data_IF_883464412332
#
_entry.id   IF_883464412332
#
_cell.length_a   1.000
_cell.length_b   1.000
_cell.length_c   1.000
_cell.angle_alpha   90.00
_cell.angle_beta   90.00
_cell.angle_gamma   90.00
#
_symmetry.space_group_name_H-M   'P 1'
#
loop_
_entity.id
_entity.type
_entity.pdbx_description
1 polymer ?
#
# COMPACT_ATOMS: atom_id res chain seq x y z
N UNK A 1 17.61 3.22 -9.35
CA UNK A 1 16.85 3.20 -8.27
C UNK A 1 16.24 1.95 -7.63
N UNK A 2 16.27 1.81 -6.21
CA UNK A 2 15.75 0.58 -5.54
C UNK A 2 14.46 0.14 -5.62
N UNK A 3 14.41 -1.13 -6.16
CA UNK A 3 12.96 -1.35 -6.04
C UNK A 3 11.90 -2.42 -4.96
N UNK A 4 11.10 -1.95 -4.80
CA UNK A 4 10.66 -3.12 -3.61
C UNK A 4 9.18 -3.49 -3.89
N UNK A 5 9.08 -4.95 -3.20
CA UNK A 5 7.64 -5.67 -4.10
C UNK A 5 7.12 -6.25 -2.79
N UNK A 6 5.77 -5.97 -2.49
CA UNK A 6 5.13 -6.96 -1.19
C UNK A 6 4.11 -7.82 -1.90
N UNK A 7 3.24 -8.50 -1.56
CA UNK A 7 2.81 -9.62 -1.99
C UNK A 7 1.57 -9.61 -0.39
N UNK A 8 0.69 -9.91 -0.28
CA UNK A 8 -0.80 -10.41 0.77
C UNK A 8 -1.45 -10.74 0.16
N UNK A 9 -2.30 -12.46 0.49
CA UNK A 9 -3.12 -12.36 0.11
C UNK A 9 -4.89 -11.68 1.07
N UNK A 10 -5.74 -11.84 0.18
CA UNK A 10 -7.26 -10.80 0.88
C UNK A 10 -8.26 -12.07 0.56
N UNK A 11 -8.48 -12.42 2.13
CA UNK A 11 -9.92 -13.16 1.86
C UNK A 11 -11.31 -12.66 1.13
N UNK A 12 -11.33 -11.02 0.71
CA UNK A 12 -12.25 -10.88 -0.21
C UNK A 12 -12.11 -11.01 -1.25
N UNK A 13 -13.14 -11.58 -1.77
CA UNK A 13 -13.79 -11.17 -3.18
C UNK A 13 -13.19 -10.13 -4.23
N UNK A 14 -12.88 -10.69 -5.01
CA UNK A 14 -11.83 -9.69 -6.30
C UNK A 14 -12.65 -8.54 -6.42
N UNK A 15 -13.87 -8.25 -7.01
CA UNK A 15 -15.05 -7.23 -7.06
C UNK A 15 -15.18 -6.69 -5.51
N UNK A 16 -15.72 -7.07 -4.77
CA UNK A 16 -15.67 -6.63 -3.78
C UNK A 16 -14.62 -5.66 -3.01
N UNK A 17 -13.11 -6.32 -2.86
CA UNK A 17 -12.12 -5.77 -2.88
C UNK A 17 -11.59 -4.95 -3.37
N UNK A 18 -11.74 -5.18 -5.10
CA UNK A 18 -11.38 -3.84 -5.87
C UNK A 18 -12.56 -2.38 -5.50
N UNK A 19 -13.57 -2.70 -5.40
CA UNK A 19 -14.67 -1.82 -5.16
C UNK A 19 -14.44 -0.98 -3.71
N UNK A 20 -13.96 -1.74 -2.89
CA UNK A 20 -13.23 -1.10 -1.26
C UNK A 20 -12.19 -0.13 -1.71
N UNK A 21 -11.09 -0.51 -2.84
CA UNK A 21 -9.79 -0.39 -2.67
C UNK A 21 -9.83 1.15 -3.61
N UNK A 22 -10.71 1.21 -3.86
CA UNK A 22 -11.25 2.14 -5.61
C UNK A 22 -12.06 3.50 -4.38
N UNK A 23 -12.55 3.28 -3.80
CA UNK A 23 -13.44 3.94 -2.59
C UNK A 23 -12.48 4.31 -1.72
N UNK A 24 -11.60 3.82 -1.52
CA UNK A 24 -10.13 4.03 0.09
C UNK A 24 -9.39 5.22 -0.74
N UNK A 25 -9.03 4.82 -1.92
CA UNK A 25 -8.38 6.70 -2.74
C UNK A 25 -8.72 7.70 -2.32
N UNK A 26 -9.67 7.90 -1.78
CA UNK A 26 -10.51 9.20 -1.42
C UNK A 26 -10.70 9.45 0.23
N UNK A 27 -10.82 7.89 0.73
CA UNK A 27 -11.34 7.95 2.45
C UNK A 27 -10.03 7.28 3.31
N UNK A 28 -9.55 6.11 2.96
CA UNK A 28 -8.57 5.39 4.29
C UNK A 28 -7.24 5.29 3.63
N UNK A 29 -6.67 5.19 2.35
CA UNK A 29 -5.55 4.67 2.03
C UNK A 29 -4.39 5.71 2.26
N UNK A 30 -4.60 6.89 2.15
CA UNK A 30 -3.58 7.97 2.30
C UNK A 30 -3.12 7.94 3.87
N UNK A 31 -3.93 7.62 4.99
CA UNK A 31 -3.92 7.14 5.83
C UNK A 31 -3.36 6.20 6.92
N UNK A 32 -3.65 5.30 5.76
CA UNK A 32 -2.84 3.70 5.96
C UNK A 32 -1.31 4.35 5.71
N UNK A 33 -0.94 4.64 4.68
CA UNK A 33 0.19 4.69 4.40
C UNK A 33 1.29 6.01 5.33
N UNK A 34 0.26 6.69 5.39
CA UNK A 34 1.01 7.78 6.89
C UNK A 34 1.49 7.09 7.80
N UNK A 35 0.06 6.24 8.74
CA UNK A 35 0.50 5.01 9.49
C UNK A 35 1.50 4.48 9.48
N UNK A 36 1.92 4.02 8.37
CA UNK A 36 2.95 2.53 8.08
C UNK A 36 4.44 3.45 7.65
N UNK A 37 4.28 4.80 7.44
CA UNK A 37 5.62 5.37 7.36
C UNK A 37 6.31 6.00 8.59
N UNK A 38 5.23 7.06 9.17
CA UNK A 38 5.75 7.26 10.78
C UNK A 38 4.38 8.09 11.16
N UNK A 39 3.81 7.81 12.26
CA UNK A 39 2.69 8.25 12.67
C UNK A 39 2.95 10.04 13.16
N UNK A 40 3.80 10.14 13.38
CA UNK A 40 3.88 11.52 13.63
C UNK A 40 4.76 12.54 12.95
N UNK A 41 4.91 12.01 11.48
CA UNK A 41 5.62 12.59 10.81
C UNK A 41 4.42 13.37 9.59
N UNK A 42 4.56 13.76 9.11
CA UNK A 42 3.48 14.65 7.90
C UNK A 42 3.89 13.33 6.00
N UNK A 43 3.26 12.87 5.75
CA UNK A 43 3.60 12.85 4.41
C UNK A 43 2.02 13.01 3.68
N UNK A 44 3.13 12.68 2.54
CA UNK A 44 1.86 13.35 1.13
C UNK A 44 2.27 12.88 0.53
N UNK A 45 0.75 11.91 0.35
CA UNK A 45 0.20 10.61 -0.57
C UNK A 45 -0.57 11.20 -1.65
N UNK A 46 -0.48 10.82 -3.21
CA UNK A 46 -1.22 11.02 -3.80
C UNK A 46 -1.14 9.52 -4.60
N UNK A 47 -3.18 9.21 -4.54
CA UNK A 47 -3.23 8.27 -5.50
C UNK A 47 -3.81 8.16 -6.71
N UNK A 48 -3.37 7.72 -7.81
CA UNK A 48 -3.52 8.21 -9.19
C UNK A 48 -5.49 7.13 -9.05
N UNK A 49 -5.68 7.59 -10.70
CA UNK A 49 -7.01 7.18 -10.96
C UNK A 49 -6.63 5.45 -10.46
N UNK A 50 -7.25 4.45 -10.62
CA UNK A 50 -7.36 3.00 -10.86
C UNK A 50 -7.65 2.39 -12.40
N UNK A 51 -6.81 1.53 -13.06
CA UNK A 51 -7.37 1.04 -13.80
C UNK A 51 -7.16 -0.73 -13.65
N UNK A 52 -8.11 -0.93 -15.07
CA UNK A 52 -8.15 -2.63 -15.43
C UNK A 52 -6.88 -2.51 -16.26
N UNK A 53 -6.22 -3.68 -15.80
CA UNK A 53 -5.03 -4.28 -16.76
C UNK A 53 -5.31 -5.43 -16.84
N UNK A 54 -5.80 -6.13 -18.12
CA UNK A 54 -6.56 -7.41 -17.83
C UNK A 54 -7.08 -8.35 -16.50
N UNK A 55 -6.25 -8.90 -16.26
CA UNK A 55 -7.54 -9.18 -14.76
C UNK A 55 -7.21 -8.70 -13.83
N UNK A 56 -6.55 -7.39 -13.45
CA UNK A 56 -6.26 -7.06 -12.19
C UNK A 56 -6.02 -5.47 -11.91
N UNK A 57 -6.25 -5.22 -11.18
CA UNK A 57 -6.81 -3.74 -10.86
C UNK A 57 -5.47 -2.87 -10.25
N UNK A 58 -5.30 -1.71 -10.89
CA UNK A 58 -4.08 -0.95 -10.41
C UNK A 58 -4.46 0.62 -10.21
N UNK A 59 -3.84 0.40 -8.73
CA UNK A 59 -3.49 1.81 -8.46
C UNK A 59 -2.19 2.37 -8.10
N UNK A 60 -1.73 3.47 -8.84
CA UNK A 60 -0.88 4.13 -8.95
C UNK A 60 -0.27 4.86 -7.59
N UNK A 61 0.43 4.80 -7.15
CA UNK A 61 0.71 4.92 -6.01
C UNK A 61 1.99 6.19 -5.61
N UNK A 62 1.98 7.41 -5.24
CA UNK A 62 3.46 8.39 -4.89
C UNK A 62 3.35 8.91 -3.40
N UNK A 63 4.44 8.71 -2.57
CA UNK A 63 4.72 9.22 -1.35
C UNK A 63 5.69 9.99 -1.42
N UNK A 64 5.53 10.98 -0.82
CA UNK A 64 7.08 11.80 -0.19
C UNK A 64 6.59 12.05 1.03
N UNK A 65 8.13 11.87 2.11
CA UNK A 65 8.27 12.48 3.29
C UNK A 65 9.60 12.94 3.51
N UNK A 66 9.78 13.99 4.22
CA UNK A 66 10.83 14.92 4.51
C UNK A 66 12.03 14.24 5.74
N UNK A 67 11.58 12.91 6.16
CA UNK A 67 12.09 12.15 7.59
C UNK A 67 12.07 11.26 7.68
N UNK A 68 11.00 10.64 6.93
CA UNK A 68 10.94 9.01 6.59
C UNK A 68 12.26 7.86 6.33
N UNK A 69 12.40 6.79 6.88
CA UNK A 69 12.96 5.58 5.78
C UNK A 69 12.82 5.53 4.61
N UNK A 70 11.94 6.68 3.82
CA UNK A 70 11.84 6.21 2.27
C UNK A 70 11.30 7.98 2.09
N UNK A 71 12.29 8.69 1.47
CA UNK A 71 11.88 9.83 1.32
C UNK A 71 10.94 9.94 -0.01
N UNK A 72 11.02 9.17 -0.81
CA UNK A 72 9.71 8.67 -2.13
C UNK A 72 9.33 7.94 -2.15
N UNK A 73 8.37 7.33 -2.66
CA UNK A 73 7.72 6.20 -3.34
C UNK A 73 7.33 6.03 -4.65
N UNK A 74 7.68 5.86 -5.61
CA UNK A 74 6.46 5.93 -6.65
C UNK A 74 6.46 3.88 -6.77
N UNK A 75 4.86 3.61 -6.73
CA UNK A 75 4.90 2.69 -6.77
C UNK A 75 3.33 2.28 -7.30
N UNK A 76 2.99 1.07 -7.86
CA UNK A 76 1.09 0.61 -7.60
C UNK A 76 0.98 -0.57 -7.06
N UNK A 77 -0.49 -0.14 -6.28
CA UNK A 77 -1.08 -1.09 -5.62
C UNK A 77 -1.80 -1.82 -7.00
N UNK A 78 -1.52 -3.16 -6.77
CA UNK A 78 -2.15 -4.44 -7.75
C UNK A 78 -2.95 -4.95 -6.91
N UNK A 79 -4.04 -5.16 -7.29
CA UNK A 79 -5.54 -6.38 -6.75
C UNK A 79 -5.44 -7.29 -7.92
N UNK A 80 -5.48 -8.11 -7.61
CA UNK A 80 -5.90 -9.66 -8.80
C UNK A 80 -6.35 -10.65 -7.97
N UNK A 81 -7.74 -11.20 -8.67
CA UNK A 81 -8.16 -11.94 -8.40
C UNK A 81 -7.71 -13.73 -8.35
N UNK A 82 -8.10 -14.96 -7.03
CA UNK A 82 -7.54 -15.98 -6.94
C UNK A 82 -8.60 -16.84 -7.35
N UNK A 83 -8.05 -17.90 -8.07
CA UNK A 83 -8.32 -18.77 -8.72
C UNK A 83 -9.96 -19.30 -8.02
N UNK A 84 -9.72 -19.73 -7.10
CA UNK A 84 -10.36 -20.11 -4.87
C UNK A 84 -11.31 -19.13 -4.71
N UNK A 85 -11.46 -17.91 -5.13
CA UNK A 85 -12.21 -17.29 -4.66
C UNK A 85 -11.21 -16.37 -3.99
N UNK A 86 -11.31 -14.95 -3.58
CA UNK A 86 -10.26 -14.15 -2.44
C UNK A 86 -9.21 -13.59 -3.97
N UNK A 87 -8.56 -12.85 -2.98
CA UNK A 87 -7.65 -11.66 -4.13
C UNK A 87 -6.44 -12.14 -3.10
N UNK A 88 -5.73 -11.44 -3.87
CA UNK A 88 -4.18 -11.24 -4.19
C UNK A 88 -3.95 -9.34 -4.22
N UNK A 89 -2.92 -8.73 -3.17
CA UNK A 89 -2.90 -7.58 -3.66
C UNK A 89 -1.13 -7.36 -3.58
N UNK A 90 -0.65 -6.84 -3.54
CA UNK A 90 0.73 -6.66 -4.54
C UNK A 90 1.31 -5.18 -4.12
N UNK A 91 2.25 -5.01 -3.89
CA UNK A 91 2.96 -3.55 -4.79
C UNK A 91 4.40 -3.73 -4.97
N UNK A 92 4.35 -3.02 -6.12
CA UNK A 92 5.49 -3.01 -6.67
C UNK A 92 6.01 -1.63 -7.51
N UNK A 93 7.36 -1.36 -6.92
CA UNK A 93 7.70 -0.19 -6.87
C UNK A 93 9.14 0.58 -6.88
N UNK A 94 9.24 1.70 -7.06
CA UNK A 94 10.85 2.05 -6.70
C UNK A 94 10.77 3.32 -5.30
N UNK A 95 11.87 3.31 -4.61
CA UNK A 95 12.06 4.14 -3.97
C UNK A 95 13.37 4.85 -3.89
N UNK A 96 13.30 6.28 -2.98
CA UNK A 96 14.27 6.68 -2.64
C UNK A 96 14.61 6.79 -1.39
N UNK A 97 15.85 6.63 -0.49
CA UNK A 97 16.04 6.85 1.03
C UNK A 97 16.79 8.15 1.09
N UNK A 98 16.92 9.21 2.39
CA UNK A 98 17.61 10.04 2.26
C UNK A 98 19.25 9.68 2.30
N UNK A 99 19.67 10.89 1.35
CA UNK A 99 20.94 10.89 1.22
C UNK A 99 22.13 10.56 2.02
N UNK A 100 22.54 9.74 2.18
CA UNK A 100 23.12 8.47 3.57
C UNK A 100 24.41 9.35 3.56
N UNK A 101 24.66 10.41 2.98
CA UNK A 101 26.35 10.74 3.03
C UNK A 101 27.76 9.63 2.67
N UNK A 102 28.40 9.39 3.45
CA UNK A 102 29.33 7.95 3.47
C UNK A 102 28.96 6.99 4.05
N UNK A 103 27.95 5.91 3.92
CA UNK A 103 27.30 5.21 4.25
C UNK A 103 27.84 3.43 3.95
N UNK A 104 28.00 2.66 5.15
CA UNK A 104 28.48 1.50 5.20
C UNK A 104 27.57 0.87 4.30
N UNK A 105 27.84 -0.64 3.88
CA UNK A 105 27.09 -1.44 2.99
C UNK A 105 26.37 -1.83 4.17
N UNK A 106 26.47 -2.59 5.49
CA UNK A 106 25.68 -2.79 6.49
C UNK A 106 24.76 -1.23 6.68
N UNK A 107 24.73 -0.36 6.41
CA UNK A 107 23.30 0.98 6.86
C UNK A 107 22.64 0.80 5.70
N UNK A 108 23.35 0.08 4.06
CA UNK A 108 22.33 0.01 2.79
C UNK A 108 21.56 -0.80 3.40
N UNK A 109 21.85 -2.16 3.66
CA UNK A 109 20.90 -3.21 4.26
C UNK A 109 20.19 -3.04 5.33
N UNK A 110 20.63 -2.23 5.89
CA UNK A 110 19.70 -1.67 7.37
C UNK A 110 18.44 -1.14 6.77
N UNK A 111 18.56 -0.14 5.91
CA UNK A 111 17.88 1.09 5.23
C UNK A 111 16.58 -0.14 4.01
N UNK A 112 17.35 -0.94 3.41
CA UNK A 112 16.34 -1.57 2.83
C UNK A 112 15.56 -2.62 3.47
N UNK A 113 16.05 -3.05 4.50
CA UNK A 113 14.98 -3.80 5.67
C UNK A 113 13.73 -2.52 6.14
N UNK A 114 14.17 -1.57 6.96
CA UNK A 114 13.18 -0.47 6.91
C UNK A 114 12.21 -0.59 5.89
N UNK A 115 12.72 0.27 5.16
CA UNK A 115 11.54 0.10 3.48
C UNK A 115 10.71 -1.20 3.27
N UNK A 116 11.55 -2.31 3.24
CA UNK A 116 10.79 -3.13 3.38
C UNK A 116 9.72 -3.72 4.19
N UNK A 117 9.87 -3.61 5.73
CA UNK A 117 9.35 -3.23 6.34
C UNK A 117 8.26 -2.21 6.54
N UNK A 118 8.31 -1.16 5.86
CA UNK A 118 7.40 -0.06 5.88
C UNK A 118 6.48 -0.60 5.04
N UNK A 119 6.98 -1.04 3.56
CA UNK A 119 6.31 -1.22 2.82
C UNK A 119 4.73 -2.40 2.98
N UNK A 120 5.52 -3.88 4.04
CA UNK A 120 4.98 -4.14 4.39
C UNK A 120 3.90 -4.38 5.02
N UNK A 121 3.98 -3.41 6.41
CA UNK A 121 3.25 -2.89 7.18
C UNK A 121 1.57 -2.24 6.26
N UNK A 122 2.36 -1.31 5.38
CA UNK A 122 1.38 -0.26 4.74
C UNK A 122 0.21 -1.43 3.52
N UNK A 123 0.81 -2.66 3.11
CA UNK A 123 0.59 -3.52 2.31
C UNK A 123 -0.55 -4.86 2.95
N UNK A 124 0.36 -5.32 4.49
CA UNK A 124 -0.84 -5.58 5.47
C UNK A 124 -2.02 -4.95 5.74
N UNK A 125 -1.98 -3.45 6.23
CA UNK A 125 -2.90 -2.50 6.33
C UNK A 125 -4.14 -2.60 5.61
N UNK A 126 -3.93 -2.21 4.46
CA UNK A 126 -4.60 -2.06 3.03
C UNK A 126 -5.60 -3.44 3.10
N UNK A 127 -4.69 -4.34 3.02
CA UNK A 127 -5.16 -6.35 2.89
C UNK A 127 -6.06 -6.53 3.78
N UNK A 128 -5.94 -5.69 5.61
CA UNK A 128 -6.74 -5.98 6.38
C UNK A 128 -8.07 -5.03 6.75
N UNK A 129 -7.99 -4.12 5.85
CA UNK A 129 -8.82 -3.51 5.83
C UNK A 129 -9.96 -3.21 4.90
N UNK A 130 -9.16 -4.28 3.56
CA UNK A 130 -10.39 -4.68 2.68
C UNK A 130 -10.76 -5.75 3.42
N UNK A 131 -10.36 -6.97 3.90
CA UNK A 131 -11.20 -7.98 5.04
C UNK A 131 -12.02 -7.31 5.10
N UNK A 132 -11.88 -6.49 6.37
CA UNK A 132 -12.51 -5.88 7.32
C UNK A 132 -13.94 -4.54 6.57
N UNK A 133 -13.62 -3.90 5.99
CA UNK A 133 -14.24 -3.20 4.45
C UNK A 133 -16.13 -3.86 4.02
N UNK A 134 -15.43 -4.95 3.68
CA UNK A 134 -16.62 -5.64 3.93
C UNK A 134 -17.89 -5.92 4.44
N UNK A 135 -17.07 -6.33 6.06
CA UNK A 135 -18.23 -6.15 7.09
C UNK A 135 -18.50 -5.06 7.84
N UNK A 136 -17.92 -4.12 7.47
CA UNK A 136 -18.43 -2.33 8.17
C UNK A 136 -19.07 -1.83 7.00
N UNK A 137 -19.15 -2.09 5.75
CA UNK A 137 -20.09 -1.67 4.75
C UNK A 137 -21.72 -2.13 5.31
N UNK A 138 -21.09 -3.63 5.70
CA UNK A 138 -22.93 -4.17 5.96
C UNK A 138 -23.16 -3.84 7.18
N UNK A 139 -22.49 -3.81 7.87
CA UNK A 139 -23.18 -2.99 9.74
C UNK A 139 -23.61 -1.55 8.86
N UNK A 140 -22.91 -0.80 8.23
CA UNK A 140 -23.24 0.48 8.07
C UNK A 140 -24.57 0.67 7.34
N UNK A 141 -24.69 -0.24 6.63
CA UNK A 141 -26.20 -0.37 5.60
C UNK A 141 -27.32 -0.74 6.68
N UNK A 142 -27.00 -1.95 7.61
CA UNK A 142 -28.17 -2.00 8.66
C UNK A 142 -28.07 -0.72 9.20
N UNK A 143 -27.41 -0.10 9.80
CA UNK A 143 -27.65 1.28 10.84
C UNK A 143 -28.16 2.42 10.23
N UNK A 144 -28.16 2.30 9.24
CA UNK A 144 -28.57 3.70 7.99
C UNK A 144 -29.68 3.40 7.37
#
# INVERSE_FOLDING_TARGET
>A
MPLVQDFVPVAERFEQAGMLLVAGRTLWLAELAAAAVAPDELVAVEFGEPRSVEHALIAPLHWETETGPVTTLDADLRLEPVPRGGSHLGLSGTYEIPSPGASSRGDAVRRQRLVEACVHRFVTSVAATLERGGADVHLMTRSG
#
